data_IF_047833946256
#
_entry.id   IF_047833946256
#
_cell.length_a   1.000
_cell.length_b   1.000
_cell.length_c   1.000
_cell.angle_alpha   90.00
_cell.angle_beta   90.00
_cell.angle_gamma   90.00
#
_symmetry.space_group_name_H-M   'P 1'
#
loop_
_entity.id
_entity.type
_entity.pdbx_description
1 polymer ?
#
# COMPACT_ATOMS: atom_id res chain seq x y z
N UNK A 1 -6.07 32.17 5.32
CA UNK A 1 -6.93 31.10 5.97
C UNK A 1 -5.83 30.25 6.05
N UNK A 2 -5.21 29.72 6.18
CA UNK A 2 -3.93 28.13 6.05
C UNK A 2 -4.98 27.28 6.12
N UNK A 3 -5.35 26.31 5.32
CA UNK A 3 -5.81 25.42 5.31
C UNK A 3 -5.33 24.38 6.46
N UNK A 4 -5.84 23.50 7.97
CA UNK A 4 -6.02 23.07 8.54
C UNK A 4 -5.22 21.30 8.27
N UNK A 5 -5.62 21.15 6.81
CA UNK A 5 -5.39 20.10 5.99
C UNK A 5 -3.79 20.35 5.68
N UNK A 6 -3.59 21.50 4.75
CA UNK A 6 -2.17 21.87 4.34
C UNK A 6 -1.05 21.96 5.70
N UNK A 7 -1.59 22.50 6.36
CA UNK A 7 -0.30 22.08 8.13
C UNK A 7 0.20 21.07 8.33
N UNK A 8 -1.30 20.12 8.47
CA UNK A 8 -1.23 18.71 8.98
C UNK A 8 0.20 17.76 8.07
N UNK A 9 -0.60 18.09 6.63
CA UNK A 9 0.33 17.45 5.38
C UNK A 9 2.03 17.60 5.47
N UNK A 10 1.85 19.17 5.55
CA UNK A 10 3.23 19.59 6.10
C UNK A 10 4.22 19.00 6.78
N UNK A 11 3.00 19.11 8.37
CA UNK A 11 3.91 18.54 9.43
C UNK A 11 3.92 17.05 9.13
N UNK A 12 3.57 16.28 8.05
CA UNK A 12 3.81 14.52 7.90
C UNK A 12 5.13 14.92 7.26
N UNK A 13 4.85 15.55 5.93
CA UNK A 13 6.13 15.63 5.07
C UNK A 13 7.46 15.86 6.13
N UNK A 14 7.45 17.20 6.78
CA UNK A 14 8.52 17.36 7.84
C UNK A 14 9.12 16.20 8.63
N UNK A 15 8.02 15.68 9.49
CA UNK A 15 8.42 14.93 10.70
C UNK A 15 9.17 13.56 9.67
N UNK A 16 8.53 12.94 8.34
CA UNK A 16 9.02 12.23 7.82
C UNK A 16 10.61 12.25 7.74
N UNK A 17 10.90 13.70 7.60
CA UNK A 17 12.51 14.26 7.41
C UNK A 17 13.37 13.73 8.66
N UNK A 18 12.69 14.29 9.85
CA UNK A 18 13.27 14.67 11.22
C UNK A 18 12.88 13.33 11.96
N UNK A 19 11.78 12.29 11.86
CA UNK A 19 11.31 11.15 12.19
C UNK A 19 12.34 9.85 11.70
N UNK A 20 12.08 9.08 12.77
CA UNK A 20 12.27 7.77 11.95
C UNK A 20 11.36 7.29 11.20
N UNK A 21 11.36 7.04 10.02
CA UNK A 21 10.34 5.77 8.94
C UNK A 21 9.99 5.08 9.84
N UNK A 22 8.40 5.23 9.66
CA UNK A 22 7.44 4.17 10.42
C UNK A 22 6.83 3.21 9.07
N UNK A 23 6.77 2.11 9.42
CA UNK A 23 6.20 1.07 8.49
C UNK A 23 4.84 1.89 8.16
N UNK A 24 4.91 1.94 6.82
CA UNK A 24 3.30 2.13 6.48
C UNK A 24 1.73 1.26 6.34
N UNK A 25 2.57 0.18 7.05
CA UNK A 25 1.22 -1.04 7.43
C UNK A 25 0.89 -1.44 8.89
N UNK A 26 2.26 -1.63 9.76
CA UNK A 26 2.12 -1.71 11.00
C UNK A 26 2.42 -0.73 11.94
N UNK A 27 3.39 0.22 11.38
CA UNK A 27 3.78 1.56 12.28
C UNK A 27 4.94 0.91 12.89
N UNK A 28 5.63 -0.23 12.79
CA UNK A 28 6.88 -0.39 13.88
C UNK A 28 8.33 0.98 12.89
N UNK A 29 8.70 1.66 13.65
CA UNK A 29 9.67 2.28 13.86
C UNK A 29 10.75 2.32 12.76
N UNK A 30 11.87 2.94 12.27
CA UNK A 30 12.96 2.37 11.39
C UNK A 30 12.54 1.61 9.86
N UNK A 31 11.42 1.99 9.88
CA UNK A 31 11.52 1.12 7.99
C UNK A 31 10.42 1.85 7.83
N UNK A 32 10.08 1.93 6.41
CA UNK A 32 9.35 2.02 5.59
C UNK A 32 8.08 1.07 5.46
N UNK A 33 8.70 -0.38 5.20
CA UNK A 33 7.91 -1.02 5.02
C UNK A 33 8.53 -2.40 5.82
N UNK A 34 8.37 -3.01 6.56
CA UNK A 34 8.79 -4.08 7.49
C UNK A 34 9.13 -5.35 6.73
N UNK A 35 9.48 -6.51 6.76
CA UNK A 35 9.27 -7.52 6.47
C UNK A 35 7.80 -8.00 5.83
N UNK A 36 7.50 -8.56 7.68
CA UNK A 36 6.49 -9.03 7.64
C UNK A 36 4.92 -8.21 6.64
N UNK A 37 4.78 -7.10 6.65
CA UNK A 37 4.06 -6.07 5.58
C UNK A 37 3.83 -6.65 4.54
N UNK A 38 5.55 -6.73 4.20
CA UNK A 38 6.08 -6.88 2.78
C UNK A 38 5.79 -8.15 2.05
N UNK A 39 5.23 -9.56 3.13
CA UNK A 39 5.33 -10.70 2.75
C UNK A 39 3.70 -11.00 2.81
N UNK A 40 3.12 -10.16 3.77
CA UNK A 40 1.47 -10.11 3.61
C UNK A 40 0.72 -9.32 2.08
N UNK A 41 1.91 -8.27 1.78
CA UNK A 41 1.32 -7.38 0.39
C UNK A 41 1.91 -8.57 -0.89
N UNK A 42 2.42 -9.54 -0.51
CA UNK A 42 2.70 -10.70 -1.89
C UNK A 42 1.67 -11.99 -1.75
N UNK A 43 0.97 -11.95 -0.73
CA UNK A 43 0.60 -13.53 -0.09
C UNK A 43 -0.95 -13.73 -0.36
N UNK A 44 -1.10 -13.65 -1.46
CA UNK A 44 -2.80 -13.66 -2.55
C UNK A 44 -2.22 -15.15 -3.55
N UNK A 45 -3.09 -15.81 -3.48
CA UNK A 45 -2.76 -17.27 -5.03
C UNK A 45 -3.64 -16.60 -5.52
N UNK A 46 -3.83 -16.61 -7.23
CA UNK A 46 -4.95 -15.89 -8.09
C UNK A 46 -6.12 -16.66 -8.16
N UNK A 47 -6.50 -16.77 -6.95
CA UNK A 47 -7.76 -16.75 -6.34
C UNK A 47 -8.90 -15.99 -6.94
N UNK A 48 -9.57 -15.16 -8.26
CA UNK A 48 -10.59 -14.59 -8.00
C UNK A 48 -11.10 -13.01 -7.68
N UNK A 49 -10.18 -12.25 -7.99
CA UNK A 49 -10.38 -11.10 -7.38
C UNK A 49 -11.76 -10.24 -8.50
N UNK A 50 -12.71 -11.31 -9.10
CA UNK A 50 -13.71 -10.68 -10.18
C UNK A 50 -14.67 -11.20 -8.86
N UNK A 51 -15.72 -10.38 -9.87
CA UNK A 51 -16.84 -9.66 -9.46
C UNK A 51 -18.24 -11.22 -9.14
N UNK A 52 -18.87 -11.39 -8.16
CA UNK A 52 -19.36 -12.49 -8.32
C UNK A 52 -21.30 -12.27 -8.07
N UNK A 53 -21.85 -12.75 -9.34
CA UNK A 53 -21.29 -13.36 -10.51
C UNK A 53 -20.63 -12.31 -11.50
N UNK A 54 -19.91 -13.42 -12.23
CA UNK A 54 -18.92 -12.32 -13.30
C UNK A 54 -19.46 -11.81 -14.57
N UNK A 55 -19.17 -10.61 -14.49
CA UNK A 55 -20.02 -9.79 -15.83
C UNK A 55 -19.41 -10.65 -17.09
N UNK A 56 -19.93 -10.79 -18.17
CA UNK A 56 -19.47 -11.22 -19.42
C UNK A 56 -18.73 -10.34 -20.56
N UNK A 57 -18.04 -10.98 -20.57
CA UNK A 57 -16.17 -10.08 -21.11
C UNK A 57 -15.25 -9.44 -19.86
N UNK A 58 -15.36 -9.40 -18.71
CA UNK A 58 -15.21 -9.30 -17.90
C UNK A 58 -12.88 -9.68 -18.08
N UNK A 59 -11.95 -9.69 -18.68
CA UNK A 59 -11.00 -9.80 -18.44
C UNK A 59 -10.16 -10.50 -17.31
N UNK A 60 -9.16 -11.15 -17.00
CA UNK A 60 -8.08 -11.87 -15.64
C UNK A 60 -8.36 -10.44 -14.77
N UNK A 61 -8.51 -10.74 -13.68
CA UNK A 61 -8.16 -9.64 -12.30
C UNK A 61 -7.67 -10.67 -11.34
N UNK A 62 -6.47 -9.81 -11.37
CA UNK A 62 -5.35 -10.31 -10.61
C UNK A 62 -4.91 -9.02 -9.58
N UNK A 63 -5.15 -9.67 -8.68
CA UNK A 63 -4.52 -8.56 -7.28
C UNK A 63 -3.89 -9.71 -6.64
N UNK A 64 -2.56 -8.18 -6.28
CA UNK A 64 -1.36 -8.76 -5.24
C UNK A 64 -1.33 -8.79 -3.88
N UNK A 65 -2.93 -8.59 -3.85
CA UNK A 65 -2.94 -8.89 -1.67
C UNK A 65 -4.64 -8.93 -1.99
N UNK A 66 -4.91 -9.58 -0.41
CA UNK A 66 -6.11 -8.66 0.06
C UNK A 66 -6.43 -7.95 0.38
N UNK A 67 -7.38 -6.84 0.27
CA UNK A 67 -7.05 -5.39 0.72
C UNK A 67 -7.92 -5.38 2.61
N UNK A 68 -7.14 -5.85 2.92
CA UNK A 68 -7.70 -6.00 4.88
C UNK A 68 -5.98 -5.50 6.00
N UNK A 69 -6.64 -4.85 6.57
CA UNK A 69 -5.84 -3.91 7.89
C UNK A 69 -4.54 -3.65 7.16
N UNK A 70 -3.04 -4.57 7.30
CA UNK A 70 -1.80 -3.30 7.18
C UNK A 70 -1.97 -3.30 5.25
N UNK A 71 -2.32 -4.71 4.49
CA UNK A 71 -1.68 -4.34 3.24
C UNK A 71 -2.74 -2.95 2.97
N UNK A 72 -4.38 -2.76 3.71
CA UNK A 72 -4.83 -1.66 3.15
C UNK A 72 -4.06 -0.05 4.08
N UNK A 73 -3.75 -0.66 4.65
CA UNK A 73 -3.08 0.83 5.76
C UNK A 73 -1.70 1.22 4.86
N UNK A 74 -1.29 0.46 4.02
CA UNK A 74 0.12 0.25 3.12
C UNK A 74 -0.17 1.45 1.62
N UNK A 75 -1.27 0.33 1.56
CA UNK A 75 -2.38 1.18 0.03
C UNK A 75 -2.19 2.77 0.74
N UNK A 76 -2.69 3.24 1.75
CA UNK A 76 -3.31 4.40 2.14
C UNK A 76 -2.49 5.09 2.33
N UNK A 77 -1.33 4.55 3.42
CA UNK A 77 0.00 5.37 3.16
C UNK A 77 0.51 6.38 2.10
N UNK A 78 0.50 4.71 0.97
CA UNK A 78 0.92 5.34 -0.25
C UNK A 78 0.05 6.76 -1.21
N UNK A 79 -1.09 6.47 -1.43
CA UNK A 79 -2.25 6.89 -2.11
C UNK A 79 -2.31 8.38 -1.44
N UNK A 80 -1.91 8.78 0.08
CA UNK A 80 -3.31 9.66 0.51
C UNK A 80 -2.04 9.86 1.50
N UNK A 81 -1.08 9.84 2.24
CA UNK A 81 -0.44 9.88 2.98
C UNK A 81 1.10 10.54 2.33
N UNK A 82 1.38 10.82 0.45
CA UNK A 82 2.39 10.58 0.23
C UNK A 82 3.96 9.81 0.54
N UNK A 83 3.70 8.65 0.87
CA UNK A 83 4.67 7.79 1.41
C UNK A 83 5.53 7.32 -0.03
N UNK A 84 5.71 8.07 -0.99
CA UNK A 84 6.78 7.84 -2.11
C UNK A 84 7.39 6.31 -1.86
N UNK A 85 8.28 6.33 -0.93
CA UNK A 85 9.07 5.30 -1.09
C UNK A 85 8.55 3.69 -0.72
N UNK A 86 7.37 3.98 -0.64
CA UNK A 86 6.82 2.59 -0.91
C UNK A 86 6.45 2.09 -2.42
N UNK A 87 6.37 2.98 -3.48
CA UNK A 87 6.71 2.98 -5.15
C UNK A 87 7.25 1.40 -5.24
N UNK A 88 8.32 1.30 -4.64
CA UNK A 88 9.09 -0.17 -4.98
C UNK A 88 8.70 -1.32 -4.65
N UNK A 89 8.12 -1.68 -3.50
CA UNK A 89 7.15 -2.39 -2.73
C UNK A 89 5.89 -2.71 -3.55
N UNK A 90 5.43 -1.83 -3.72
CA UNK A 90 4.02 -2.10 -4.40
C UNK A 90 4.21 -2.25 -5.68
N UNK A 91 4.97 -1.46 -6.25
CA UNK A 91 5.24 -2.27 -7.67
C UNK A 91 5.82 -3.42 -7.94
N UNK A 92 6.82 -3.55 -7.11
CA UNK A 92 6.95 -5.69 -7.15
C UNK A 92 6.15 -6.24 -6.87
N UNK A 93 5.12 -6.39 -5.67
CA UNK A 93 3.58 -7.00 -6.01
C UNK A 93 2.77 -7.01 -7.15
N UNK A 94 2.71 -5.56 -7.55
CA UNK A 94 1.84 -5.60 -8.97
C UNK A 94 2.65 -6.39 -10.03
N UNK A 95 3.65 -6.83 -10.42
CA UNK A 95 4.55 -7.43 -11.14
C UNK A 95 4.54 -8.96 -10.92
N UNK A 96 4.68 -9.16 -9.58
CA UNK A 96 4.68 -10.49 -9.29
C UNK A 96 2.65 -10.94 -9.52
N UNK A 97 2.12 -10.10 -9.60
CA UNK A 97 0.67 -10.51 -9.35
C UNK A 97 0.27 -10.78 -11.14
N UNK A 98 0.76 -9.98 -12.04
CA UNK A 98 0.44 -10.48 -13.32
C UNK A 98 1.42 -11.53 -14.27
N UNK A 99 2.30 -12.27 -13.63
CA UNK A 99 3.58 -12.94 -14.14
C UNK A 99 2.62 -13.93 -13.96
N UNK A 100 1.69 -14.39 -13.45
CA UNK A 100 0.95 -15.71 -13.58
C UNK A 100 0.62 -16.28 -14.45
#
# INVERSE_FOLDING_TARGET
MIRVESVRRWWHDLSGLVLPAECGGCGTARTVLCPECRARSKAVPPAASGRTPEPPGLPAVHAAARYADEVRAVLLAHKERGALALTRPLGAALAGAVRV
#
